data_IF_575821792394
#
_entry.id   IF_575821792394
#
_cell.length_a   1.000
_cell.length_b   1.000
_cell.length_c   1.000
_cell.angle_alpha   90.00
_cell.angle_beta   90.00
_cell.angle_gamma   90.00
#
_symmetry.space_group_name_H-M   'P 1'
#
loop_
_entity.id
_entity.type
_entity.pdbx_description
1 polymer ?
#
# COMPACT_ATOMS: atom_id res chain seq x y z
N UNK A 1 -31.60 48.89 10.11
CA UNK A 1 -30.96 47.92 10.06
C UNK A 1 -29.49 47.43 11.09
N UNK A 2 -29.83 46.80 11.85
CA UNK A 2 -28.92 46.43 13.16
C UNK A 2 -27.80 45.42 12.53
N UNK A 3 -26.57 45.92 12.30
CA UNK A 3 -25.70 45.01 12.24
C UNK A 3 -25.40 43.87 13.26
N UNK A 4 -26.16 42.79 13.50
CA UNK A 4 -25.62 41.53 14.60
C UNK A 4 -23.82 41.76 14.46
N UNK A 5 -23.56 42.36 16.23
CA UNK A 5 -22.15 42.05 15.76
C UNK A 5 -21.28 40.83 15.98
N UNK A 6 -20.68 40.63 14.80
CA UNK A 6 -20.16 39.84 14.06
C UNK A 6 -19.61 38.42 15.82
N UNK A 7 -20.26 37.51 15.44
CA UNK A 7 -19.60 36.25 16.50
C UNK A 7 -18.55 36.30 16.78
N UNK A 8 -18.01 36.07 17.67
CA UNK A 8 -16.25 35.98 18.17
C UNK A 8 -16.33 34.56 17.55
N UNK A 9 -15.22 34.73 16.66
CA UNK A 9 -14.90 33.57 15.80
C UNK A 9 -13.12 32.79 16.79
N UNK A 10 -13.34 31.86 17.18
CA UNK A 10 -12.51 30.97 18.05
C UNK A 10 -11.48 30.23 16.71
N UNK A 11 -10.42 29.78 17.17
CA UNK A 11 -9.20 29.45 16.05
C UNK A 11 -9.42 27.92 16.88
N UNK A 12 -9.72 27.12 16.05
CA UNK A 12 -9.76 25.14 16.90
C UNK A 12 -8.74 24.97 15.26
N UNK A 13 -8.05 24.27 16.00
CA UNK A 13 -6.76 22.94 15.48
C UNK A 13 -7.51 21.96 15.97
N UNK A 14 -7.42 20.69 15.02
CA UNK A 14 -7.72 19.61 15.22
C UNK A 14 -6.68 18.16 14.74
N UNK A 15 -5.83 17.78 15.25
CA UNK A 15 -4.56 17.24 14.93
C UNK A 15 -5.44 15.74 14.83
N UNK A 16 -5.03 14.95 13.84
CA UNK A 16 -5.70 13.72 13.44
C UNK A 16 -4.35 12.54 14.28
N UNK A 17 -4.43 11.33 14.58
CA UNK A 17 -4.00 10.04 15.29
C UNK A 17 -2.66 10.09 14.31
N UNK A 18 -3.16 9.52 13.15
CA UNK A 18 -2.02 8.81 11.77
C UNK A 18 -2.16 10.33 10.86
N UNK A 19 -0.93 11.31 10.50
CA UNK A 19 -1.03 12.28 9.81
C UNK A 19 -1.56 11.67 8.21
N UNK A 20 -1.70 10.94 7.75
CA UNK A 20 -2.41 10.66 7.02
C UNK A 20 -4.03 10.49 6.59
N UNK A 21 -4.46 10.42 8.07
CA UNK A 21 -6.11 10.65 8.15
C UNK A 21 -6.24 11.58 7.78
N UNK A 22 -8.01 11.20 7.06
CA UNK A 22 -8.33 12.61 6.55
C UNK A 22 -9.36 12.75 7.85
N UNK A 23 -9.76 14.48 7.78
CA UNK A 23 -10.25 15.28 8.79
C UNK A 23 -11.67 15.83 8.56
N UNK A 24 -12.29 16.03 8.73
CA UNK A 24 -13.73 16.19 8.45
C UNK A 24 -14.58 17.33 9.50
N UNK A 25 -14.64 18.73 9.79
CA UNK A 25 -15.06 19.61 10.70
C UNK A 25 -16.71 19.23 10.42
N UNK A 26 -17.48 18.91 10.93
CA UNK A 26 -18.94 19.44 11.02
C UNK A 26 -19.63 20.43 11.89
N UNK A 27 -20.30 21.28 11.98
CA UNK A 27 -21.20 21.67 12.93
C UNK A 27 -22.69 21.23 13.31
N UNK A 28 -23.61 21.62 14.46
CA UNK A 28 -24.62 20.43 14.89
C UNK A 28 -25.70 20.86 13.85
N UNK A 29 -25.52 21.72 12.38
CA UNK A 29 -26.29 21.42 11.24
C UNK A 29 -26.21 20.45 10.72
N UNK A 30 -25.24 19.67 10.92
CA UNK A 30 -24.70 18.53 9.68
C UNK A 30 -23.85 19.35 8.66
N UNK A 31 -23.16 20.61 8.84
CA UNK A 31 -22.82 21.01 7.58
C UNK A 31 -21.69 20.97 7.66
N UNK A 32 -20.64 21.16 6.52
CA UNK A 32 -19.33 20.61 6.80
C UNK A 32 -18.96 22.30 6.80
N UNK A 33 -17.66 22.04 7.54
CA UNK A 33 -16.86 23.45 8.27
C UNK A 33 -15.63 23.56 7.32
N UNK A 34 -14.98 22.54 7.31
CA UNK A 34 -13.99 22.34 7.02
C UNK A 34 -13.70 20.88 6.73
N UNK A 35 -12.66 20.61 6.11
CA UNK A 35 -11.96 19.44 5.49
C UNK A 35 -10.00 19.21 5.35
N UNK A 36 -9.55 18.32 5.91
CA UNK A 36 -7.92 18.44 5.44
C UNK A 36 -7.70 16.99 5.69
N UNK A 37 -5.97 16.96 5.94
CA UNK A 37 -5.65 15.31 6.33
C UNK A 37 -4.37 15.91 7.14
N UNK A 38 -4.48 15.11 8.38
CA UNK A 38 -3.38 14.99 8.87
C UNK A 38 -3.54 15.93 10.11
N UNK A 39 -3.83 17.40 9.87
CA UNK A 39 -4.61 18.57 10.57
C UNK A 39 -5.09 19.63 10.05
N UNK A 40 -5.90 19.69 11.03
CA UNK A 40 -7.21 20.64 10.21
C UNK A 40 -7.46 22.19 11.02
N UNK A 41 -6.78 23.02 10.57
CA UNK A 41 -6.85 24.72 11.17
C UNK A 41 -8.56 25.48 10.42
N UNK A 42 -9.37 25.23 11.45
CA UNK A 42 -10.92 26.39 11.01
C UNK A 42 -10.86 27.54 12.09
N UNK A 43 -11.58 28.56 11.65
CA UNK A 43 -12.19 29.99 12.72
C UNK A 43 -13.87 29.24 12.91
N UNK A 44 -13.84 28.93 13.52
CA UNK A 44 -15.52 28.48 13.99
C UNK A 44 -16.22 29.62 15.36
N UNK A 45 -17.30 29.42 15.30
CA UNK A 45 -18.28 30.45 16.19
C UNK A 45 -18.22 29.26 17.53
N UNK A 46 -18.80 29.80 18.88
CA UNK A 46 -18.92 28.59 20.01
C UNK A 46 -20.53 27.49 19.81
N UNK A 47 -19.76 26.29 20.36
CA UNK A 47 -21.10 25.45 19.64
C UNK A 47 -19.87 24.19 19.98
N UNK A 48 -21.46 22.92 19.66
CA UNK A 48 -20.93 21.89 19.47
C UNK A 48 -20.10 21.33 18.12
N UNK A 49 -19.29 20.84 17.78
CA UNK A 49 -18.82 20.15 16.56
C UNK A 49 -18.27 19.00 16.77
N UNK A 50 -18.62 18.26 15.27
CA UNK A 50 -17.68 16.79 15.24
C UNK A 50 -16.76 16.58 14.40
N UNK A 51 -15.64 16.33 14.21
CA UNK A 51 -14.49 16.06 14.28
C UNK A 51 -14.80 14.46 13.23
N UNK A 52 -14.96 13.88 12.21
CA UNK A 52 -14.58 12.98 11.61
C UNK A 52 -13.53 12.70 11.21
N UNK A 53 -12.73 11.57 11.31
CA UNK A 53 -11.49 10.80 11.19
C UNK A 53 -11.74 9.45 10.40
N UNK A 54 -10.66 9.61 9.34
CA UNK A 54 -11.21 8.54 8.18
C UNK A 54 -9.63 7.88 7.77
N UNK A 55 -10.06 6.78 7.43
CA UNK A 55 -8.87 5.56 7.28
C UNK A 55 -9.17 4.88 5.92
N UNK A 56 -9.17 4.79 4.74
CA UNK A 56 -9.31 3.62 3.94
C UNK A 56 -11.52 4.39 3.87
N UNK A 57 -12.02 2.77 4.33
CA UNK A 57 -13.23 2.63 4.82
C UNK A 57 -13.70 2.52 6.20
N UNK A 58 -12.89 3.32 7.34
CA UNK A 58 -13.01 3.12 8.44
C UNK A 58 -13.22 4.38 8.98
N UNK A 59 -13.95 5.14 10.16
CA UNK A 59 -14.14 6.19 10.39
C UNK A 59 -14.72 6.21 11.55
N UNK A 60 -14.01 7.01 12.43
CA UNK A 60 -14.68 7.36 13.65
C UNK A 60 -15.20 9.07 13.92
N UNK A 61 -15.89 9.17 15.04
CA UNK A 61 -16.01 10.44 15.44
C UNK A 61 -15.81 11.33 16.71
N UNK A 62 -15.48 12.20 16.44
CA UNK A 62 -14.81 12.77 18.04
C UNK A 62 -15.75 13.98 18.03
N UNK A 63 -16.77 14.11 19.42
CA UNK A 63 -17.57 15.48 19.22
C UNK A 63 -16.11 16.41 20.50
N UNK A 64 -16.21 17.79 19.47
CA UNK A 64 -15.52 19.13 20.16
C UNK A 64 -16.77 19.89 20.23
N UNK A 65 -16.48 20.86 21.82
CA UNK A 65 -17.16 21.34 22.23
C UNK A 65 -15.94 22.81 22.50
N UNK A 66 -16.90 23.96 21.77
CA UNK A 66 -15.57 25.12 21.46
C UNK A 66 -16.72 26.36 22.61
N UNK A 67 -16.19 26.56 23.68
CA UNK A 67 -16.78 27.83 24.30
C UNK A 67 -16.60 29.10 23.88
N UNK A 68 -17.42 30.08 24.07
CA UNK A 68 -17.36 31.29 23.64
C UNK A 68 -16.33 32.27 25.01
N UNK A 69 -15.97 31.58 25.83
CA UNK A 69 -14.77 32.30 26.55
C UNK A 69 -13.14 31.71 26.05
N UNK A 70 -13.39 30.91 25.66
CA UNK A 70 -12.11 30.12 24.61
C UNK A 70 -11.15 30.84 23.81
N UNK A 71 -10.03 30.74 24.31
CA UNK A 71 -9.02 31.29 23.17
C UNK A 71 -8.60 30.49 22.10
N UNK A 72 -7.43 30.34 21.48
CA UNK A 72 -7.35 28.92 20.13
C UNK A 72 -7.54 27.74 21.06
N UNK A 73 -8.06 26.56 20.20
CA UNK A 73 -8.26 25.38 21.07
C UNK A 73 -7.45 24.70 19.91
N UNK A 74 -6.72 23.40 20.82
CA UNK A 74 -6.21 22.51 19.85
C UNK A 74 -7.39 21.21 20.33
N UNK A 75 -7.15 20.02 19.08
CA UNK A 75 -7.66 18.54 19.77
C UNK A 75 -7.21 17.94 19.40
N UNK A 76 -6.41 16.78 19.82
CA UNK A 76 -6.09 15.49 19.36
C UNK A 76 -7.09 14.66 19.07
N UNK A 77 -6.91 13.94 17.93
CA UNK A 77 -7.92 12.91 17.56
C UNK A 77 -7.65 11.85 17.97
N UNK A 78 -9.20 10.66 18.45
CA UNK A 78 -8.45 9.55 18.20
C UNK A 78 -8.14 8.83 17.31
N UNK A 79 -7.24 7.62 17.45
CA UNK A 79 -6.99 6.72 16.44
C UNK A 79 -8.18 5.89 15.68
N UNK A 80 -8.02 5.91 14.55
CA UNK A 80 -8.60 4.81 13.69
C UNK A 80 -8.28 4.04 13.83
N UNK A 81 -8.85 2.44 14.01
CA UNK A 81 -8.92 1.33 13.34
C UNK A 81 -9.08 1.10 12.18
N UNK A 82 -8.27 0.16 11.20
CA UNK A 82 -8.24 -0.21 9.80
C UNK A 82 -7.35 -1.62 9.57
N UNK A 83 -8.26 -1.94 8.52
CA UNK A 83 -7.68 -3.14 8.31
C UNK A 83 -6.56 -3.31 7.37
N UNK A 84 -5.63 -3.96 7.71
CA UNK A 84 -4.45 -4.19 6.77
C UNK A 84 -3.98 -5.85 7.23
N UNK A 85 -3.44 -6.28 5.75
CA UNK A 85 -2.56 -7.45 6.01
C UNK A 85 -1.31 -7.67 6.84
N UNK A 86 -0.68 -6.20 7.12
CA UNK A 86 0.57 -5.80 7.71
C UNK A 86 0.05 -6.29 9.14
N UNK A 87 0.60 -6.74 10.34
CA UNK A 87 0.38 -7.32 11.52
C UNK A 87 0.96 -5.86 12.69
N UNK A 88 0.43 -4.83 12.25
CA UNK A 88 0.88 -3.64 13.03
C UNK A 88 0.67 -3.31 14.23
N UNK A 89 1.13 -3.28 15.16
CA UNK A 89 0.74 -2.90 16.49
C UNK A 89 -0.41 -1.89 17.03
N UNK A 90 -1.55 -2.79 17.50
CA UNK A 90 -2.61 -1.82 17.95
C UNK A 90 -3.92 -2.21 16.99
N UNK A 91 -4.06 -2.66 15.80
CA UNK A 91 -4.44 -2.37 14.94
C UNK A 91 -5.61 -4.14 15.14
N UNK A 92 -6.73 -3.30 14.81
CA UNK A 92 -8.26 -4.57 14.85
C UNK A 92 -8.10 -6.62 14.39
N UNK A 93 -7.19 -6.03 13.30
CA UNK A 93 -6.95 -7.31 12.52
C UNK A 93 -5.81 -8.33 12.99
N UNK A 94 -4.90 -7.62 14.20
CA UNK A 94 -3.41 -8.05 14.61
C UNK A 94 -3.61 -9.41 15.49
N UNK A 95 -3.30 -9.88 15.62
CA UNK A 95 -2.66 -10.93 16.79
C UNK A 95 -0.94 -10.87 16.82
N UNK A 96 -0.91 -10.96 18.33
CA UNK A 96 0.13 -10.73 18.90
C UNK A 96 0.97 -11.85 18.31
N UNK A 97 0.69 -13.11 18.39
CA UNK A 97 1.42 -14.30 17.39
C UNK A 97 2.49 -14.00 15.75
N UNK A 98 0.87 -13.22 15.12
CA UNK A 98 1.70 -13.02 13.55
C UNK A 98 2.16 -11.77 13.86
N UNK A 99 2.17 -10.88 14.40
CA UNK A 99 3.09 -9.91 14.87
C UNK A 99 4.59 -10.34 15.03
N UNK A 100 4.97 -10.89 16.10
CA UNK A 100 5.78 -11.66 16.60
C UNK A 100 6.68 -12.64 15.53
N UNK A 101 5.54 -13.48 14.95
CA UNK A 101 6.66 -14.45 13.98
C UNK A 101 7.08 -13.39 12.68
N UNK A 102 6.61 -12.69 12.48
CA UNK A 102 6.62 -11.93 10.94
C UNK A 102 8.01 -10.70 11.63
N UNK A 103 8.20 -10.05 12.39
CA UNK A 103 9.16 -9.71 13.00
C UNK A 103 10.61 -10.60 13.23
N UNK A 104 10.23 -11.62 13.99
CA UNK A 104 11.24 -12.56 14.01
C UNK A 104 11.69 -13.36 12.59
N UNK A 105 10.64 -13.83 11.76
CA UNK A 105 11.18 -14.06 10.73
C UNK A 105 11.64 -13.25 9.18
N UNK A 106 11.41 -12.13 9.24
CA UNK A 106 11.62 -11.18 8.19
C UNK A 106 13.42 -10.93 8.66
N UNK A 107 13.80 -11.54 9.65
CA UNK A 107 15.47 -11.04 10.18
C UNK A 107 15.70 -11.89 9.67
N UNK A 108 15.22 -13.20 10.08
CA UNK A 108 16.35 -14.51 9.46
C UNK A 108 16.14 -15.37 8.39
N UNK A 109 17.08 -14.85 7.41
CA UNK A 109 16.75 -15.66 5.57
C UNK A 109 16.74 -17.30 5.55
N UNK A 110 15.68 -17.58 5.33
CA UNK A 110 15.94 -19.35 5.42
C UNK A 110 16.54 -19.95 4.42
N UNK A 111 16.79 -19.15 3.31
CA UNK A 111 16.97 -19.94 1.83
C UNK A 111 17.77 -18.91 1.58
N UNK A 112 19.08 -19.31 0.86
CA UNK A 112 19.52 -17.65 0.13
C UNK A 112 19.60 -18.66 -1.50
N UNK A 113 19.36 -17.55 -2.53
CA UNK A 113 18.81 -18.26 -3.51
C UNK A 113 19.42 -16.82 -4.55
N UNK A 114 20.15 -15.86 -3.96
CA UNK A 114 20.74 -14.71 -4.71
C UNK A 114 21.51 -13.89 -4.01
N UNK A 115 21.98 -12.54 -4.34
CA UNK A 115 22.67 -11.83 -3.37
C UNK A 115 22.26 -10.03 -4.06
N UNK A 116 22.29 -9.32 -2.51
CA UNK A 116 22.11 -8.32 -3.20
C UNK A 116 20.78 -7.46 -2.56
N UNK A 117 20.43 -8.26 -2.46
CA UNK A 117 18.31 -8.01 -1.67
C UNK A 117 17.83 -8.91 -1.06
N UNK A 118 16.44 -8.71 -0.38
CA UNK A 118 16.23 -10.10 0.07
C UNK A 118 14.36 -9.51 -0.11
N UNK A 119 13.75 -11.08 0.24
CA UNK A 119 12.13 -10.71 -0.45
C UNK A 119 11.76 -11.78 1.10
N UNK A 120 10.95 -10.56 1.90
CA UNK A 120 10.16 -11.52 2.75
C UNK A 120 8.58 -12.05 2.43
N UNK A 121 7.77 -12.60 2.35
CA UNK A 121 6.37 -13.29 2.42
C UNK A 121 6.06 -13.64 3.33
N UNK A 122 5.05 -12.92 4.13
CA UNK A 122 4.12 -13.22 5.19
C UNK A 122 2.44 -13.39 4.72
N UNK A 123 1.85 -14.53 5.27
CA UNK A 123 0.70 -14.73 4.73
C UNK A 123 -0.14 -15.24 6.13
N UNK A 124 -1.18 -14.55 5.96
CA UNK A 124 -2.00 -14.94 7.32
C UNK A 124 -3.45 -14.95 7.52
N UNK A 125 -4.11 -15.77 8.56
CA UNK A 125 -5.45 -15.90 8.52
C UNK A 125 -6.28 -14.81 9.15
N UNK A 126 -7.48 -14.10 8.55
CA UNK A 126 -8.10 -13.29 9.23
C UNK A 126 -8.79 -13.59 10.38
N UNK A 127 -7.95 -13.33 11.35
CA UNK A 127 -9.38 -13.46 12.69
C UNK A 127 -10.67 -13.35 12.61
N UNK A 128 -11.56 -14.13 12.43
CA UNK A 128 -13.01 -13.79 12.72
C UNK A 128 -12.62 -14.56 14.08
N UNK A 129 -13.33 -14.40 15.01
CA UNK A 129 -13.65 -15.10 16.23
C UNK A 129 -14.84 -15.96 15.91
N UNK A 130 -14.20 -16.76 15.41
CA UNK A 130 -15.79 -18.15 14.72
C UNK A 130 -16.12 -18.29 16.10
N UNK A 131 -17.16 -17.85 17.01
CA UNK A 131 -18.10 -17.68 17.66
C UNK A 131 -18.67 -18.74 17.10
N UNK A 132 -18.77 -20.60 17.02
CA UNK A 132 -19.86 -21.28 17.41
C UNK A 132 -20.30 -22.11 15.46
N UNK A 133 -18.93 -21.60 14.75
CA UNK A 133 -19.01 -22.35 13.56
C UNK A 133 -17.99 -23.59 13.37
N UNK A 134 -17.92 -24.40 14.14
CA UNK A 134 -17.25 -25.75 13.58
C UNK A 134 -17.10 -25.83 12.09
N UNK A 135 -16.38 -25.45 11.35
CA UNK A 135 -16.08 -25.53 9.52
C UNK A 135 -14.71 -24.62 9.77
N UNK A 136 -13.62 -25.24 11.08
CA UNK A 136 -12.08 -25.04 11.06
C UNK A 136 -12.03 -25.18 9.31
N UNK A 137 -11.68 -23.97 8.45
CA UNK A 137 -11.41 -24.14 7.08
C UNK A 137 -10.15 -24.95 7.01
N UNK A 138 -10.49 -26.29 6.88
CA UNK A 138 -9.08 -27.34 6.22
C UNK A 138 -7.96 -26.77 5.59
N UNK A 139 -8.14 -25.60 4.96
CA UNK A 139 -7.32 -25.05 3.66
C UNK A 139 -6.44 -24.45 4.42
N UNK A 140 -5.27 -24.64 3.86
CA UNK A 140 -4.10 -23.99 4.52
C UNK A 140 -3.80 -22.60 3.75
N UNK A 141 -3.56 -21.51 4.67
CA UNK A 141 -3.32 -20.17 4.10
C UNK A 141 -2.82 -19.89 2.93
N UNK A 142 -1.58 -20.69 2.93
CA UNK A 142 -0.05 -20.78 2.10
C UNK A 142 -0.55 -21.28 0.42
N UNK A 143 -1.87 -22.56 0.49
CA UNK A 143 -1.58 -23.58 -0.47
C UNK A 143 -2.18 -22.79 -1.78
N UNK A 144 -1.34 -23.42 -2.72
CA UNK A 144 -1.15 -22.59 -3.83
C UNK A 144 0.22 -21.45 -4.18
N UNK A 145 1.10 -21.15 -3.15
CA UNK A 145 1.71 -20.15 -3.14
C UNK A 145 3.20 -20.46 -4.26
N UNK A 146 3.57 -19.55 -4.83
CA UNK A 146 5.09 -20.13 -5.25
C UNK A 146 5.40 -18.84 -6.03
N UNK A 147 6.81 -18.77 -5.94
CA UNK A 147 7.61 -17.39 -6.32
C UNK A 147 8.53 -17.85 -7.52
N UNK A 148 8.50 -17.28 -8.24
CA UNK A 148 9.42 -16.88 -9.40
C UNK A 148 10.20 -16.57 -9.91
N UNK A 149 11.02 -16.54 -11.04
CA UNK A 149 12.11 -15.25 -11.29
C UNK A 149 11.22 -14.81 -12.67
N UNK A 150 11.28 -13.76 -13.33
CA UNK A 150 10.64 -12.72 -14.23
C UNK A 150 10.30 -13.72 -15.61
N UNK A 151 11.18 -15.19 -15.80
CA UNK A 151 11.18 -15.74 -16.47
C UNK A 151 10.21 -17.29 -16.91
N UNK A 152 10.05 -17.24 -14.97
CA UNK A 152 8.70 -18.34 -15.32
C UNK A 152 9.30 -19.20 -14.23
N UNK A 153 10.79 -19.52 -14.26
CA UNK A 153 11.43 -20.68 -13.33
C UNK A 153 10.96 -20.31 -11.58
N UNK A 154 10.71 -21.51 -10.78
CA UNK A 154 10.19 -21.73 -9.76
C UNK A 154 11.89 -21.50 -8.63
N UNK A 155 11.43 -20.65 -8.02
CA UNK A 155 12.62 -19.83 -7.19
C UNK A 155 12.36 -20.60 -5.44
N UNK A 156 11.66 -20.61 -5.54
CA UNK A 156 10.16 -21.07 -3.90
C UNK A 156 9.14 -21.46 -4.03
N UNK A 157 8.64 -22.77 -3.15
CA UNK A 157 6.77 -22.35 -2.83
C UNK A 157 6.96 -23.00 -1.23
N UNK A 158 5.79 -22.94 -1.22
CA UNK A 158 5.66 -22.92 0.37
C UNK A 158 5.99 -23.78 1.69
N UNK A 159 6.32 -24.87 0.45
CA UNK A 159 7.28 -26.11 1.49
C UNK A 159 8.94 -25.57 2.30
N UNK A 160 8.97 -24.74 2.19
CA UNK A 160 10.26 -24.10 2.20
C UNK A 160 10.34 -23.02 2.82
N UNK A 161 9.28 -22.40 3.71
CA UNK A 161 8.84 -21.50 4.49
C UNK A 161 8.44 -21.87 5.88
N UNK A 162 8.68 -21.46 6.84
CA UNK A 162 7.45 -21.72 8.14
C UNK A 162 6.19 -21.26 7.79
N UNK A 163 5.69 -22.76 8.37
CA UNK A 163 4.07 -22.64 7.77
C UNK A 163 3.93 -23.03 9.30
N UNK A 164 3.07 -22.50 10.16
CA UNK A 164 1.99 -22.61 11.45
C UNK A 164 0.28 -22.51 11.33
N UNK A 165 0.33 -23.74 11.28
CA UNK A 165 -1.44 -23.69 10.90
C UNK A 165 -2.28 -23.63 12.47
N UNK A 166 -1.57 -23.62 13.02
CA UNK A 166 -2.37 -23.45 14.85
C UNK A 166 -2.05 -22.44 14.83
N UNK A 167 -1.32 -21.59 14.74
CA UNK A 167 -1.65 -20.47 14.46
C UNK A 167 -2.23 -19.48 13.42
N UNK A 168 -2.28 -20.12 12.04
CA UNK A 168 -2.33 -19.68 10.97
C UNK A 168 -1.96 -18.43 9.99
N UNK A 169 -0.50 -18.92 10.09
CA UNK A 169 0.26 -18.16 9.14
C UNK A 169 1.56 -18.66 8.71
N UNK A 170 2.25 -18.10 7.14
CA UNK A 170 3.20 -18.43 6.64
C UNK A 170 4.16 -17.59 6.23
N UNK A 171 5.21 -17.75 6.66
CA UNK A 171 6.64 -17.00 6.31
C UNK A 171 7.79 -17.49 5.75
N UNK A 172 8.12 -16.47 5.01
CA UNK A 172 9.52 -17.13 3.69
C UNK A 172 10.21 -15.80 3.48
N UNK A 173 11.75 -16.21 4.07
CA UNK A 173 12.49 -15.07 3.21
C UNK A 173 13.56 -15.93 2.82
N UNK A 174 14.01 -14.88 1.74
CA UNK A 174 15.24 -15.29 0.69
C UNK A 174 16.06 -14.09 0.67
N UNK A 175 17.27 -14.73 0.86
CA UNK A 175 17.99 -13.67 0.16
C UNK A 175 18.13 -13.65 -1.49
N UNK A 176 17.82 -12.90 -2.55
CA UNK A 176 17.63 -12.94 -3.79
C UNK A 176 18.22 -11.60 -4.63
N UNK A 177 18.77 -12.09 -5.94
CA UNK A 177 19.21 -11.01 -6.74
C UNK A 177 18.04 -9.68 -6.70
N UNK A 178 18.75 -8.45 -6.92
CA UNK A 178 18.04 -7.73 -7.25
C UNK A 178 17.01 -7.31 -8.60
N UNK A 179 15.90 -7.67 -8.70
CA UNK A 179 15.36 -7.91 -9.96
C UNK A 179 13.40 -8.14 -9.50
N UNK A 180 12.40 -7.86 -10.92
CA UNK A 180 11.32 -8.16 -10.88
C UNK A 180 11.33 -9.96 -10.66
N UNK A 181 10.46 -10.11 -9.77
CA UNK A 181 9.71 -11.83 -9.44
C UNK A 181 8.36 -11.78 -9.52
N UNK A 182 7.70 -12.96 -10.08
CA UNK A 182 6.36 -13.22 -10.56
C UNK A 182 5.99 -13.36 -8.41
N UNK A 183 5.31 -13.45 -8.09
CA UNK A 183 4.26 -14.25 -6.87
C UNK A 183 3.00 -14.34 -7.36
N UNK A 184 2.99 -15.81 -7.46
CA UNK A 184 1.97 -16.90 -8.03
C UNK A 184 1.31 -17.31 -6.88
N UNK A 185 -0.93 -17.34 -7.17
CA UNK A 185 -1.30 -17.81 -6.30
C UNK A 185 -2.09 -18.95 -6.67
N UNK A 186 -2.30 -20.44 -7.40
CA UNK A 186 -3.25 -21.50 -7.78
C UNK A 186 -4.51 -21.12 -6.54
N UNK A 187 -5.32 -20.58 -7.49
CA UNK A 187 -6.96 -20.56 -6.56
C UNK A 187 -7.54 -22.46 -6.53
N UNK A 188 -7.76 -22.61 -7.73
CA UNK A 188 -8.40 -24.23 -8.26
C UNK A 188 -7.48 -24.57 -9.17
N UNK A 189 -7.06 -26.16 -9.01
CA UNK A 189 -6.25 -26.89 -10.02
C UNK A 189 -6.42 -26.27 -11.69
N UNK A 190 -5.26 -25.53 -12.09
CA UNK A 190 -5.19 -24.49 -13.27
C UNK A 190 -5.79 -23.37 -13.66
N UNK A 191 -6.22 -22.72 -12.35
CA UNK A 191 -6.22 -21.34 -12.69
C UNK A 191 -5.49 -20.51 -11.64
N UNK A 192 -4.26 -19.95 -12.16
CA UNK A 192 -3.46 -19.17 -11.16
C UNK A 192 -3.52 -17.45 -11.77
N UNK A 193 -2.91 -17.44 -10.83
CA UNK A 193 -3.17 -15.20 -10.64
C UNK A 193 -1.48 -14.61 -10.45
N UNK A 194 -1.32 -14.03 -10.75
CA UNK A 194 0.31 -13.58 -10.61
C UNK A 194 0.21 -12.28 -10.48
N UNK A 195 0.96 -11.85 -9.24
CA UNK A 195 1.36 -10.31 -9.15
C UNK A 195 2.83 -10.16 -9.42
N UNK A 196 3.22 -8.82 -10.08
CA UNK A 196 4.85 -8.81 -10.35
C UNK A 196 5.31 -8.16 -8.70
N UNK A 197 6.35 -8.56 -8.26
CA UNK A 197 6.80 -8.02 -7.04
C UNK A 197 8.53 -7.63 -7.49
N UNK A 198 9.08 -6.38 -7.29
CA UNK A 198 10.58 -5.91 -7.48
C UNK A 198 11.33 -5.60 -6.41
N UNK A 199 12.05 -6.41 -6.28
CA UNK A 199 13.24 -6.30 -5.43
C UNK A 199 14.45 -5.11 -5.28
N UNK A 200 15.21 -4.56 -4.51
CA UNK A 200 16.09 -3.58 -4.78
C UNK A 200 17.59 -3.94 -4.19
N UNK A 201 18.28 -3.52 -4.73
CA UNK A 201 19.75 -3.90 -4.68
C UNK A 201 19.72 -2.93 -2.52
N UNK A 202 20.34 -3.35 -1.39
CA UNK A 202 20.25 -2.98 -0.37
C UNK A 202 19.45 -2.95 0.48
N UNK A 203 18.13 -3.65 -0.68
CA UNK A 203 16.38 -3.95 0.44
C UNK A 203 15.95 -5.22 0.57
N UNK A 204 15.46 -5.22 2.11
CA UNK A 204 14.57 -6.21 1.95
C UNK A 204 12.68 -6.01 1.08
N UNK A 205 12.14 -6.08 -0.21
CA UNK A 205 10.93 -6.35 -0.30
C UNK A 205 10.08 -7.06 0.89
N UNK A 206 8.66 -6.58 1.25
CA UNK A 206 8.06 -7.52 2.31
C UNK A 206 7.10 -7.08 1.86
N UNK A 207 6.26 -8.64 1.09
CA UNK A 207 4.91 -8.74 1.02
C UNK A 207 3.89 -9.40 2.41
N UNK A 208 3.22 -8.62 2.61
CA UNK A 208 1.73 -8.98 3.53
C UNK A 208 0.61 -9.79 2.35
N UNK A 209 0.00 -10.51 2.88
CA UNK A 209 -1.40 -11.11 2.36
C UNK A 209 -2.43 -11.72 3.39
N UNK A 210 -3.50 -11.29 3.64
CA UNK A 210 -4.48 -12.09 4.18
C UNK A 210 -4.89 -13.20 3.39
N UNK A 211 -5.21 -14.68 3.96
CA UNK A 211 -6.20 -15.10 3.40
C UNK A 211 -7.91 -15.02 3.13
N UNK A 212 -8.15 -14.70 2.51
CA UNK A 212 -9.65 -14.61 2.05
C UNK A 212 -10.55 -15.50 1.43
N UNK A 213 -11.92 -15.56 1.51
CA UNK A 213 -12.78 -16.34 0.72
C UNK A 213 -13.35 -15.00 -0.81
N UNK A 214 -13.40 -15.27 -1.56
CA UNK A 214 -14.36 -14.60 -2.57
C UNK A 214 -13.61 -13.34 -3.46
N UNK A 215 -12.21 -13.12 -3.27
CA UNK A 215 -11.66 -12.51 -3.74
C UNK A 215 -11.61 -12.17 -5.18
N UNK A 216 -11.95 -13.37 -5.70
CA UNK A 216 -12.55 -13.84 -7.56
C UNK A 216 -13.64 -13.99 -7.20
N UNK A 217 -14.74 -13.39 -8.56
CA UNK A 217 -16.05 -13.86 -8.31
C UNK A 217 -15.76 -15.45 -8.98
N UNK A 218 -16.58 -15.88 -8.38
CA UNK A 218 -17.09 -17.52 -8.95
C UNK A 218 -15.94 -18.65 -8.22
N UNK A 219 -14.85 -18.12 -7.36
CA UNK A 219 -13.85 -18.77 -6.74
C UNK A 219 -13.88 -19.03 -5.65
N UNK A 220 -14.29 -20.26 -5.09
CA UNK A 220 -14.53 -20.08 -3.39
C UNK A 220 -13.72 -21.23 -2.83
N UNK A 221 -12.38 -20.49 -2.49
CA UNK A 221 -11.13 -20.79 -2.67
C UNK A 221 -10.68 -19.71 -1.43
N UNK A 222 -9.96 -20.23 -1.09
CA UNK A 222 -9.29 -19.61 0.77
C UNK A 222 -7.87 -19.62 0.64
N UNK A 223 -7.47 -18.24 0.31
CA UNK A 223 -6.38 -18.69 -0.87
C UNK A 223 -5.99 -16.90 -0.23
N UNK A 224 -4.40 -16.81 -0.18
CA UNK A 224 -3.64 -14.97 0.02
C UNK A 224 -4.28 -14.43 -1.46
N UNK A 225 -5.03 -13.39 -0.68
CA UNK A 225 -5.59 -12.45 -1.31
C UNK A 225 -4.64 -11.49 -2.17
N UNK A 226 -4.09 -11.50 -3.14
CA UNK A 226 -3.17 -10.98 -4.10
C UNK A 226 -3.68 -9.16 -4.14
N UNK A 227 -5.42 -9.11 -4.71
CA UNK A 227 -5.10 -8.02 -4.56
C UNK A 227 -5.42 -7.27 -3.37
N UNK A 228 -5.41 -7.46 -1.95
CA UNK A 228 -5.47 -6.62 -1.07
C UNK A 228 -4.07 -6.45 -0.10
N UNK A 229 -3.17 -7.62 -0.79
CA UNK A 229 -1.67 -7.50 -0.50
C UNK A 229 -1.35 -5.99 -0.48
N UNK A 230 -0.12 -6.26 1.11
CA UNK A 230 0.92 -4.72 1.14
C UNK A 230 2.19 -5.52 0.88
N UNK A 231 2.60 -4.37 0.20
CA UNK A 231 3.91 -4.40 -0.23
C UNK A 231 4.96 -3.55 0.20
N UNK A 232 5.75 -3.42 1.76
CA UNK A 232 6.45 -2.54 2.10
C UNK A 232 8.19 -2.72 1.47
N UNK A 233 9.11 -2.07 2.10
CA UNK A 233 10.34 -2.08 1.74
C UNK A 233 10.98 -1.42 3.12
N UNK A 234 12.24 -2.26 3.50
CA UNK A 234 13.33 -1.52 4.84
C UNK A 234 14.37 -2.02 4.40
N UNK A 235 15.66 -1.76 4.88
CA UNK A 235 17.12 -1.73 4.42
C UNK A 235 17.23 -3.06 4.91
N UNK A 236 18.65 -3.93 4.39
CA UNK A 236 18.44 -5.49 4.54
C UNK A 236 18.93 -5.50 5.83
N UNK A 237 18.74 -6.48 6.29
CA UNK A 237 18.84 -6.58 8.14
C UNK A 237 17.94 -6.01 9.38
N UNK A 238 17.41 -5.20 8.60
CA UNK A 238 16.64 -4.40 9.66
C UNK A 238 15.01 -5.14 9.74
N UNK A 239 14.75 -6.15 8.80
CA UNK A 239 13.28 -6.33 9.17
C UNK A 239 11.84 -5.78 8.98
N UNK A 240 11.01 -6.55 9.06
CA UNK A 240 9.68 -5.79 10.08
C UNK A 240 9.60 -5.47 11.37
N UNK A 241 9.11 -4.33 11.54
CA UNK A 241 8.94 -3.55 12.61
C UNK A 241 7.27 -3.10 13.03
N UNK A 242 6.65 -4.05 13.51
CA UNK A 242 5.22 -3.49 13.99
C UNK A 242 5.40 -2.20 14.01
N UNK A 243 6.14 -1.50 14.58
CA UNK A 243 6.37 -0.05 15.51
C UNK A 243 6.85 0.85 14.40
N UNK A 244 7.44 0.39 13.30
CA UNK A 244 7.98 1.12 12.40
C UNK A 244 6.64 2.38 11.77
N UNK A 245 6.96 3.55 12.34
CA UNK A 245 5.87 4.36 11.58
C UNK A 245 5.83 5.24 10.02
N UNK A 246 7.03 4.51 9.60
CA UNK A 246 7.30 4.83 7.68
C UNK A 246 6.55 3.41 7.11
N UNK A 247 6.86 2.35 7.66
CA UNK A 247 5.57 1.32 7.31
C UNK A 247 4.42 1.34 7.52
N UNK A 248 3.57 2.10 8.62
CA UNK A 248 2.61 2.13 8.62
C UNK A 248 1.91 3.34 7.85
N UNK A 249 3.03 4.41 7.59
CA UNK A 249 2.44 5.68 6.31
C UNK A 249 2.77 5.07 5.45
N UNK A 250 3.75 3.93 4.92
CA UNK A 250 3.16 3.67 3.30
C UNK A 250 2.18 2.88 3.20
N UNK A 251 1.57 2.04 4.15
CA UNK A 251 0.22 1.38 4.36
C UNK A 251 -0.95 2.42 4.34
N UNK A 252 -0.95 3.23 4.70
CA UNK A 252 -1.83 4.22 4.97
C UNK A 252 -1.83 5.21 3.39
N UNK A 253 -0.61 4.99 2.91
CA UNK A 253 -0.79 5.54 1.31
C UNK A 253 -1.24 4.48 0.35
N UNK A 254 -1.43 2.93 0.06
CA UNK A 254 -1.83 2.30 -0.21
C UNK A 254 -3.39 1.98 -0.25
N UNK A 255 -3.76 2.12 1.12
CA UNK A 255 -5.30 2.32 1.64
C UNK A 255 -5.88 3.24 0.86
N UNK A 256 -5.04 4.69 0.88
CA UNK A 256 -5.68 5.83 0.34
C UNK A 256 -5.77 5.79 -1.33
N UNK A 257 -4.66 5.14 -2.10
CA UNK A 257 -4.97 4.53 -3.11
C UNK A 257 -5.77 3.70 -3.54
N UNK A 258 -5.54 2.86 -2.70
CA UNK A 258 -7.07 1.55 -3.08
C UNK A 258 -8.47 2.05 -3.04
N UNK A 259 -8.71 3.08 -2.50
CA UNK A 259 -9.59 3.85 -1.88
C UNK A 259 -10.05 4.58 -2.76
N UNK A 260 -9.17 5.66 -4.05
CA UNK A 260 -9.36 6.45 -4.99
C UNK A 260 -9.22 7.85 -4.08
N UNK A 261 -8.71 8.24 -2.87
CA UNK A 261 -8.91 8.75 -1.70
C UNK A 261 -7.23 9.69 -1.64
N UNK A 262 -7.66 11.40 -1.91
CA UNK A 262 -6.35 12.26 -1.60
C UNK A 262 -6.13 12.23 -0.42
N UNK A 263 -5.47 11.39 0.08
CA UNK A 263 -4.71 11.02 1.24
C UNK A 263 -3.19 12.46 1.43
N UNK A 264 -2.81 12.86 -0.01
CA UNK A 264 -1.71 13.11 0.35
C UNK A 264 -1.57 15.02 -0.06
N UNK A 265 -0.93 15.79 0.84
CA UNK A 265 -1.47 17.66 0.70
C UNK A 265 -0.12 17.93 0.32
N UNK A 266 0.37 18.72 -0.13
CA UNK A 266 1.28 19.59 0.07
C UNK A 266 1.85 19.35 1.37
N UNK A 267 1.81 19.33 2.92
CA UNK A 267 2.21 19.83 3.55
C UNK A 267 2.92 18.47 3.98
N UNK A 268 2.32 16.96 3.49
CA UNK A 268 2.87 15.92 3.28
C UNK A 268 4.07 15.85 2.43
N UNK A 269 4.04 15.97 1.62
CA UNK A 269 4.90 16.09 0.33
C UNK A 269 6.14 17.13 1.04
N UNK A 270 5.79 18.12 1.00
CA UNK A 270 6.60 18.71 2.45
C UNK A 270 7.54 18.29 3.26
N UNK A 271 7.06 17.38 4.04
CA UNK A 271 7.55 16.85 5.06
C UNK A 271 8.36 15.60 4.59
N UNK A 272 7.99 14.65 3.78
CA UNK A 272 8.62 13.92 3.11
C UNK A 272 10.08 14.48 2.58
N UNK A 273 10.10 15.62 1.43
CA UNK A 273 11.01 16.70 1.34
C UNK A 273 12.00 17.05 2.25
N UNK A 274 11.90 16.75 3.58
CA UNK A 274 12.49 17.08 4.18
C UNK A 274 13.46 15.84 5.60
N UNK A 275 13.27 14.53 4.90
CA UNK A 275 13.91 13.33 5.59
C UNK A 275 14.93 13.07 4.73
N UNK A 276 15.59 12.81 5.74
CA UNK A 276 17.51 12.36 5.08
C UNK A 276 17.03 11.38 3.97
N UNK A 277 16.47 10.70 4.74
CA UNK A 277 16.29 9.08 3.72
C UNK A 277 14.78 8.79 3.20
N UNK A 278 14.41 8.16 2.22
CA UNK A 278 12.98 7.69 1.46
C UNK A 278 12.97 6.35 1.46
N UNK A 279 12.20 5.83 1.91
CA UNK A 279 11.21 4.45 1.71
C UNK A 279 10.55 4.30 -0.20
N UNK A 280 11.16 3.75 -0.06
CA UNK A 280 10.71 3.49 -2.12
C UNK A 280 9.16 3.64 -2.19
N UNK A 281 8.44 2.80 -1.50
CA UNK A 281 7.03 2.59 -2.00
C UNK A 281 6.47 3.83 -1.17
N UNK A 282 7.03 4.38 -0.34
CA UNK A 282 6.28 5.79 -0.09
C UNK A 282 6.57 6.55 -0.86
N UNK A 283 7.57 6.71 -1.88
CA UNK A 283 7.90 7.42 -2.97
C UNK A 283 7.09 7.44 -4.25
N UNK A 284 6.75 5.68 -4.58
CA UNK A 284 5.58 5.52 -5.60
C UNK A 284 4.12 5.90 -4.91
N UNK A 285 3.97 5.27 -4.03
CA UNK A 285 2.54 5.48 -3.45
C UNK A 285 2.34 7.37 -3.49
N UNK A 286 3.30 8.38 -2.85
CA UNK A 286 2.73 9.28 -2.66
C UNK A 286 2.88 10.19 -4.23
N UNK A 287 3.98 9.64 -5.23
CA UNK A 287 3.83 10.09 -6.56
C UNK A 287 2.36 9.91 -6.85
N UNK A 288 1.51 8.38 -6.99
CA UNK A 288 0.60 8.43 -7.45
C UNK A 288 -0.70 9.25 -6.79
N UNK A 289 -0.28 9.06 -5.33
CA UNK A 289 -1.55 10.46 -5.05
C UNK A 289 -1.54 11.54 -5.26
N UNK A 290 -0.18 12.19 -5.88
CA UNK A 290 -0.12 13.33 -6.09
C UNK A 290 -0.46 13.47 -8.21
N UNK A 291 -0.40 12.38 -8.25
CA UNK A 291 -0.40 11.84 -9.67
C UNK A 291 -2.67 12.03 -10.27
N UNK A 292 -3.09 11.60 -9.25
CA UNK A 292 -4.51 10.59 -9.13
C UNK A 292 -5.52 12.24 -9.22
N UNK A 293 -4.83 13.17 -8.45
CA UNK A 293 -5.61 14.53 -8.24
C UNK A 293 -6.47 15.59 -9.10
N UNK A 294 -6.14 15.69 -10.29
CA UNK A 294 -6.28 16.15 -11.59
C UNK A 294 -5.58 17.46 -11.65
N UNK A 295 -4.86 18.01 -10.69
CA UNK A 295 -3.39 18.53 -10.47
C UNK A 295 -2.16 18.29 -11.23
N UNK A 296 -2.17 19.47 -12.41
CA UNK A 296 -0.91 19.09 -12.85
C UNK A 296 0.28 18.84 -11.67
N UNK A 297 0.76 17.27 -11.27
CA UNK A 297 1.96 16.86 -10.36
C UNK A 297 2.67 17.96 -10.33
N UNK A 298 3.15 19.04 -9.30
CA UNK A 298 4.75 19.67 -9.38
C UNK A 298 5.46 18.70 -9.97
N UNK A 299 5.74 18.58 -10.91
CA UNK A 299 6.96 17.89 -11.51
C UNK A 299 8.11 18.17 -10.94
N UNK A 300 8.18 19.41 -10.33
CA UNK A 300 9.64 19.79 -9.75
C UNK A 300 9.67 19.27 -8.39
N UNK A 301 8.78 19.08 -7.64
CA UNK A 301 8.55 18.11 -6.08
C UNK A 301 8.41 16.61 -6.20
N UNK A 302 8.02 16.44 -7.82
CA UNK A 302 8.37 14.59 -8.07
C UNK A 302 9.62 14.48 -8.25
N UNK A 303 10.34 15.37 -9.13
CA UNK A 303 11.64 14.73 -9.24
C UNK A 303 12.70 15.59 -7.84
N UNK A 304 12.30 16.13 -7.28
CA UNK A 304 12.68 16.66 -5.66
C UNK A 304 12.58 14.67 -5.59
N UNK A 305 11.65 14.24 -4.98
CA UNK A 305 11.32 13.62 -4.43
C UNK A 305 12.56 12.13 -5.07
N UNK A 306 12.30 11.82 -6.06
CA UNK A 306 13.33 11.11 -7.25
C UNK A 306 14.30 11.29 -7.01
N UNK A 307 15.06 12.25 -6.77
CA UNK A 307 16.53 12.76 -6.38
C UNK A 307 17.18 12.02 -5.33
N UNK A 308 16.09 11.93 -4.17
CA UNK A 308 16.68 11.55 -2.95
C UNK A 308 16.56 9.71 -2.93
N UNK A 309 16.47 9.08 -3.93
CA UNK A 309 16.24 7.76 -3.95
C UNK A 309 17.42 7.51 -4.38
N UNK A 310 18.41 6.24 -3.86
CA UNK A 310 19.68 5.64 -4.64
C UNK A 310 19.30 5.27 -6.54
N UNK A 311 20.72 5.82 -6.70
CA UNK A 311 20.59 5.12 -8.72
C UNK A 311 19.81 4.27 -9.22
N UNK A 312 19.93 2.85 -8.13
CA UNK A 312 19.48 1.81 -8.34
C UNK A 312 18.04 1.66 -8.58
N UNK A 313 17.36 2.50 -7.58
CA UNK A 313 15.65 3.11 -7.75
C UNK A 313 15.41 2.88 -9.13
N UNK A 314 16.14 4.28 -10.13
CA UNK A 314 15.81 4.36 -11.01
C UNK A 314 15.59 3.50 -12.46
N UNK A 315 15.64 2.14 -12.01
CA UNK A 315 15.52 1.30 -12.74
C UNK A 315 13.83 0.13 -12.79
N UNK A 316 13.29 1.18 -11.46
CA UNK A 316 12.16 0.55 -11.22
C UNK A 316 11.13 0.81 -11.89
N UNK A 317 10.29 0.16 -12.60
CA UNK A 317 9.18 0.25 -13.74
C UNK A 317 8.16 1.07 -13.42
N UNK A 318 7.58 1.32 -11.91
CA UNK A 318 6.67 2.10 -11.14
C UNK A 318 7.49 3.42 -11.55
N UNK A 319 8.71 3.84 -11.34
CA UNK A 319 9.35 5.00 -11.28
C UNK A 319 9.46 5.33 -12.48
N UNK A 320 9.80 4.82 -13.48
CA UNK A 320 10.36 4.53 -14.98
C UNK A 320 8.79 5.43 -15.65
N UNK A 321 7.74 4.70 -14.92
CA UNK A 321 6.07 4.95 -16.00
C UNK A 321 6.26 6.67 -15.54
N UNK A 322 6.28 6.92 -14.09
CA UNK A 322 6.27 8.24 -13.55
C UNK A 322 7.28 9.54 -14.50
N UNK A 323 8.25 9.20 -15.39
CA UNK A 323 9.50 9.49 -15.81
C UNK A 323 9.19 9.95 -17.48
N UNK A 324 7.75 9.15 -18.07
CA UNK A 324 7.06 9.01 -19.63
C UNK A 324 6.82 10.23 -19.69
N UNK A 325 6.63 11.54 -19.21
CA UNK A 325 5.73 13.11 -19.35
C UNK A 325 6.96 13.67 -19.82
N UNK A 326 8.35 13.34 -19.17
CA UNK A 326 9.52 14.13 -19.21
C UNK A 326 9.94 13.22 -20.64
N UNK A 327 10.38 14.42 -21.32
CA UNK A 327 10.96 14.95 -23.29
C UNK A 327 12.67 14.00 -23.28
N UNK A 328 12.14 12.97 -23.17
CA UNK A 328 13.41 12.06 -23.20
C UNK A 328 13.91 11.82 -25.09
N UNK A 329 15.13 12.14 -25.04
CA UNK A 329 15.29 11.91 -26.20
C UNK A 329 15.71 10.32 -26.69
N UNK A 330 15.54 9.47 -26.00
CA UNK A 330 15.51 7.90 -25.98
C UNK A 330 14.25 7.46 -25.48
N UNK A 331 13.43 6.72 -26.08
CA UNK A 331 12.45 5.94 -25.30
C UNK A 331 12.71 5.01 -24.44
N UNK A 332 12.51 5.11 -23.37
CA UNK A 332 12.66 3.97 -22.64
C UNK A 332 12.14 2.61 -23.37
N UNK A 333 12.57 1.21 -22.24
CA UNK A 333 12.71 -0.37 -22.62
C UNK A 333 12.25 -0.10 -21.53
N UNK A 334 10.83 -1.23 -21.71
CA UNK A 334 10.28 -1.42 -20.28
C UNK A 334 10.57 -3.14 -19.99
N UNK A 335 11.53 -3.91 -19.69
CA UNK A 335 12.07 -5.27 -19.85
C UNK A 335 11.08 -6.18 -18.97
N UNK A 336 10.51 -5.43 -17.98
CA UNK A 336 9.69 -5.80 -16.75
C UNK A 336 8.15 -5.11 -16.40
N UNK A 337 7.28 -6.36 -16.37
CA UNK A 337 5.72 -4.95 -15.59
C UNK A 337 6.24 -4.27 -14.56
N UNK A 338 5.62 -3.51 -14.38
CA UNK A 338 5.26 -2.86 -13.26
C UNK A 338 4.84 -3.17 -12.34
N UNK A 339 4.55 -2.83 -11.08
CA UNK A 339 4.15 -3.48 -9.54
C UNK A 339 2.71 -3.18 -9.93
N UNK A 340 2.26 -1.83 -10.13
CA UNK A 340 0.83 -1.05 -9.91
C UNK A 340 0.26 -0.62 -11.24
N UNK A 341 -0.96 -1.11 -11.19
CA UNK A 341 -1.87 -1.03 -12.40
C UNK A 341 -2.32 0.15 -13.39
N UNK A 342 -2.33 1.48 -12.44
CA UNK A 342 -2.21 2.67 -13.19
C UNK A 342 -0.87 2.91 -13.83
N UNK A 343 0.14 2.73 -13.33
CA UNK A 343 1.80 2.65 -14.25
C UNK A 343 1.84 1.73 -15.47
N UNK A 344 0.86 0.78 -15.33
CA UNK A 344 0.63 -0.46 -16.70
C UNK A 344 -0.30 0.44 -17.47
N UNK A 345 -1.45 0.96 -17.11
CA UNK A 345 -1.98 1.82 -18.15
C UNK A 345 -0.93 3.04 -18.67
N UNK A 346 -0.26 4.03 -18.04
CA UNK A 346 0.72 4.97 -18.53
C UNK A 346 1.61 4.32 -19.46
N UNK A 347 1.85 3.30 -19.16
CA UNK A 347 2.88 2.31 -20.34
C UNK A 347 2.44 2.67 -21.05
N UNK A 348 1.12 1.52 -21.23
CA UNK A 348 0.77 1.31 -22.35
C UNK A 348 -0.03 2.25 -23.42
N UNK A 349 -0.52 3.61 -22.89
CA UNK A 349 -0.63 4.71 -23.13
C UNK A 349 0.41 5.08 -24.13
N UNK A 350 1.78 5.18 -23.48
CA UNK A 350 2.81 5.53 -23.81
C UNK A 350 3.55 4.42 -25.36
N UNK A 351 3.15 3.30 -24.89
CA UNK A 351 3.45 2.43 -26.47
C UNK A 351 2.73 2.78 -27.51
N UNK A 352 1.82 2.87 -27.33
CA UNK A 352 0.23 3.53 -28.18
C UNK A 352 0.67 5.15 -28.78
N UNK A 353 1.32 6.28 -27.98
CA UNK A 353 1.59 7.19 -28.45
C UNK A 353 3.53 7.26 -28.72
N UNK A 354 4.00 5.98 -29.03
CA UNK A 354 5.00 5.48 -29.71
C UNK A 354 6.22 6.40 -28.90
N UNK A 355 6.20 6.90 -27.97
CA UNK A 355 7.02 6.88 -26.48
C UNK A 355 7.96 6.23 -26.04
N UNK A 356 7.61 5.04 -26.06
CA UNK A 356 8.03 3.63 -25.34
C UNK A 356 8.15 2.63 -25.64
N UNK A 357 9.28 1.47 -25.80
CA UNK A 357 9.73 0.56 -26.31
C UNK A 357 9.42 -0.59 -25.16
N UNK A 358 8.03 -1.69 -25.70
CA UNK A 358 7.92 -2.87 -24.79
C UNK A 358 7.96 -3.77 -26.47
N UNK A 359 9.74 -4.92 -25.41
CA UNK A 359 10.01 -5.78 -26.58
C UNK A 359 9.09 -6.73 -27.33
N UNK A 360 8.62 -6.96 -28.83
CA UNK A 360 7.92 -8.15 -28.88
C UNK A 360 8.24 -9.53 -28.36
N UNK A 361 7.15 -10.21 -27.81
CA UNK A 361 7.41 -11.32 -26.51
C UNK A 361 7.92 -11.33 -25.97
N UNK A 362 8.11 -10.20 -24.74
CA UNK A 362 8.24 -10.33 -23.71
C UNK A 362 6.99 -10.48 -22.96
N UNK A 363 7.04 -10.48 -21.61
CA UNK A 363 6.33 -10.85 -20.55
C UNK A 363 5.31 -9.71 -20.54
N UNK A 364 5.69 -8.74 -20.47
CA UNK A 364 4.93 -7.35 -20.74
C UNK A 364 4.59 -7.38 -21.73
N UNK A 365 4.36 -7.47 -23.22
CA UNK A 365 3.39 -7.70 -24.15
C UNK A 365 2.41 -8.80 -24.17
N UNK A 366 2.78 -9.90 -23.38
CA UNK A 366 1.60 -11.32 -23.57
C UNK A 366 0.85 -10.96 -22.06
N UNK A 367 0.91 -9.90 -21.05
CA UNK A 367 -0.15 -10.45 -20.06
C UNK A 367 -1.16 -9.57 -20.15
N UNK A 368 -1.10 -8.41 -21.36
CA UNK A 368 -2.10 -7.24 -21.72
C UNK A 368 -3.44 -7.68 -21.59
N UNK A 369 -3.63 -9.19 -22.32
CA UNK A 369 -5.18 -9.60 -22.46
C UNK A 369 -5.75 -10.46 -21.24
N UNK A 370 -4.48 -10.36 -20.37
CA UNK A 370 -5.30 -11.34 -18.83
C UNK A 370 -5.56 -10.69 -17.52
N UNK A 371 -5.86 -9.42 -17.72
CA UNK A 371 -5.22 -8.17 -16.33
C UNK A 371 -6.76 -8.20 -15.52
N UNK A 372 -6.45 -8.30 -14.27
CA UNK A 372 -7.54 -7.76 -13.78
C UNK A 372 -7.76 -6.44 -13.03
N UNK A 373 -8.95 -5.94 -13.49
CA UNK A 373 -9.18 -4.39 -13.88
C UNK A 373 -9.09 -3.62 -12.11
N UNK A 374 -9.76 -4.50 -11.13
CA UNK A 374 -9.76 -4.16 -10.05
C UNK A 374 -9.23 -3.88 -8.99
N UNK A 375 -8.04 -4.02 -9.05
CA UNK A 375 -6.59 -3.71 -8.01
C UNK A 375 -5.86 -3.19 -8.22
N UNK A 376 -5.26 -2.40 -7.51
CA UNK A 376 -3.96 -1.97 -7.50
C UNK A 376 -2.91 -1.71 -7.97
N UNK A 377 -2.87 -3.39 -8.18
CA UNK A 377 -1.61 -3.99 -8.20
C UNK A 377 -1.91 -4.67 -9.37
N UNK A 378 -1.13 -4.61 -10.80
CA UNK A 378 -1.06 -5.58 -11.72
C UNK A 378 -0.98 -7.40 -11.58
N UNK A 379 -2.27 -7.54 -11.44
CA UNK A 379 -2.49 -9.04 -11.45
C UNK A 379 -2.97 -8.97 -12.92
N UNK A 380 -2.28 -10.42 -13.33
CA UNK A 380 -3.13 -11.21 -14.14
C UNK A 380 -3.09 -12.85 -14.18
N UNK A 381 -4.33 -13.24 -14.94
CA UNK A 381 -4.22 -14.50 -14.77
C UNK A 381 -3.53 -15.50 -16.31
N UNK A 382 -3.09 -16.49 -15.31
CA UNK A 382 -2.37 -17.24 -16.18
C UNK A 382 -3.73 -18.00 -16.82
N UNK A 383 -3.02 -18.49 -18.30
CA UNK A 383 -3.89 -19.34 -19.48
C UNK A 383 -3.36 -20.24 -19.11
N UNK A 384 -4.69 -21.85 -18.64
CA UNK A 384 -4.31 -23.30 -18.43
C UNK A 384 -3.14 -23.85 -19.38
N UNK A 385 -2.99 -23.03 -20.42
CA UNK A 385 -2.06 -24.10 -21.71
C UNK A 385 -0.77 -23.57 -21.38
N UNK A 386 -0.35 -23.04 -19.92
CA UNK A 386 1.62 -22.89 -20.22
C UNK A 386 2.41 -23.33 -19.15
N UNK A 387 1.61 -24.88 -18.41
CA UNK A 387 2.44 -25.54 -17.36
C UNK A 387 3.00 -26.65 -18.19
#
# INVERSE_FOLDING_TARGET
MQELPSEKQIRLTVRAHDHLSEIFLVNSLFQLIANDVGQLEALVAPGIYKARFRIGQKQVDQLIEVSPEAGPQEVDGIPVDFNSPVPFAGMGTEQEVHRNAAEEFSRSASEKKGEGSCLFLFIRDKVESVSGSALVSASVPWEGITLHNLDGTLLAESSQGTCDQENGFFALHLEVDPGTYRLRVEVEPGESYEMFIRTVAGWQTQIFALSEADWLTDVDAYRAALPSASVLMTEVGQGFDSADEVARQVELLRLGLLHGREVVTEVAVSSLLREEYLNPMQVIFAAHSLSGQGRSIDVASLASLLKKLPADFFEHPDLQAFMLHQAAEMRPVFPAPPMLRSNWDRISQAVEQRKVIVSPGSLTAQIAGSLLTTSLWLIHRLDSMEV
#
